data_IF_645530339582
#
_entry.id   IF_645530339582
#
_cell.length_a   1.000
_cell.length_b   1.000
_cell.length_c   1.000
_cell.angle_alpha   90.00
_cell.angle_beta   90.00
_cell.angle_gamma   90.00
#
_symmetry.space_group_name_H-M   'P 1'
#
loop_
_entity.id
_entity.type
_entity.pdbx_description
1 polymer ?
#
# COMPACT_ATOMS: atom_id res chain seq x y z
N UNK A 1 -28.33 24.67 -3.91
CA UNK A 1 -28.13 23.39 -3.05
C UNK A 1 -27.35 24.01 -1.38
N UNK A 2 -27.50 24.17 -0.45
CA UNK A 2 -26.66 24.45 0.35
C UNK A 2 -26.32 23.33 0.89
N UNK A 3 -24.45 22.88 0.63
CA UNK A 3 -24.48 21.62 1.45
C UNK A 3 -24.05 21.95 2.88
N UNK A 4 -25.18 21.54 3.40
CA UNK A 4 -24.53 21.73 5.12
C UNK A 4 -23.75 20.38 5.71
N UNK A 5 -22.64 20.34 6.29
CA UNK A 5 -21.83 19.43 7.14
C UNK A 5 -22.71 18.87 7.90
N UNK A 6 -22.74 17.27 7.99
CA UNK A 6 -23.40 17.11 9.08
C UNK A 6 -22.64 17.19 10.61
N UNK A 7 -21.51 16.95 10.85
CA UNK A 7 -20.11 17.06 11.29
C UNK A 7 -19.25 17.97 10.58
N UNK A 8 -18.73 19.40 11.17
CA UNK A 8 -17.89 19.65 11.17
C UNK A 8 -16.59 19.62 12.23
N UNK A 9 -15.36 19.58 12.01
CA UNK A 9 -14.52 19.01 13.15
C UNK A 9 -13.04 19.88 12.87
N UNK A 10 -12.46 20.74 13.51
CA UNK A 10 -11.56 21.29 13.07
C UNK A 10 -10.81 21.14 14.41
N UNK A 11 -9.56 20.74 13.89
CA UNK A 11 -8.04 20.62 15.44
C UNK A 11 -7.29 21.10 15.12
N UNK A 12 -7.06 22.32 16.44
CA UNK A 12 -5.61 22.97 16.71
C UNK A 12 -4.51 22.45 16.47
N UNK A 13 -3.71 22.85 15.67
CA UNK A 13 -2.08 22.76 15.12
C UNK A 13 -1.42 22.86 15.99
N UNK A 14 -0.86 22.05 17.50
CA UNK A 14 0.21 22.40 18.48
C UNK A 14 1.43 22.21 17.61
N UNK A 15 1.65 22.23 16.30
CA UNK A 15 2.93 22.13 15.73
C UNK A 15 3.91 20.89 16.36
N UNK A 16 3.67 19.72 16.78
CA UNK A 16 4.18 18.87 17.67
C UNK A 16 4.06 17.56 17.06
N UNK A 17 4.82 16.64 16.24
CA UNK A 17 3.95 15.11 15.70
C UNK A 17 4.08 14.22 17.71
N UNK A 18 3.35 14.54 18.09
CA UNK A 18 3.05 14.33 19.57
C UNK A 18 2.66 12.83 19.82
N UNK A 19 2.33 12.21 18.81
CA UNK A 19 1.91 10.58 18.92
C UNK A 19 2.66 9.67 18.43
N UNK A 20 3.45 9.62 17.93
CA UNK A 20 4.30 8.39 17.53
C UNK A 20 5.04 7.72 18.53
N UNK A 21 5.07 6.20 18.58
CA UNK A 21 6.18 5.33 19.66
C UNK A 21 7.57 6.03 18.93
N UNK A 22 8.55 4.52 19.72
CA UNK A 22 10.12 5.03 19.62
C UNK A 22 10.53 4.87 18.30
N UNK A 23 9.92 4.15 17.55
CA UNK A 23 10.51 4.08 16.37
C UNK A 23 9.54 5.24 15.16
N UNK A 24 9.05 6.26 15.77
CA UNK A 24 8.43 7.11 14.31
C UNK A 24 7.43 6.67 13.90
N UNK A 25 6.81 5.57 14.32
CA UNK A 25 5.11 5.26 14.01
C UNK A 25 4.28 5.70 14.82
N UNK A 26 3.10 6.00 14.09
CA UNK A 26 1.55 6.54 14.52
C UNK A 26 0.86 5.27 14.87
N UNK A 27 -0.13 5.50 15.73
CA UNK A 27 -1.22 4.35 16.40
C UNK A 27 -1.61 2.76 15.37
N UNK A 28 -2.17 3.60 14.03
CA UNK A 28 -1.94 2.77 12.53
C UNK A 28 -1.05 2.13 12.29
N UNK A 29 0.17 2.82 11.95
CA UNK A 29 1.31 2.48 11.67
C UNK A 29 1.87 1.06 12.48
N UNK A 30 1.74 1.47 13.67
CA UNK A 30 2.35 0.45 14.79
C UNK A 30 1.78 -0.70 14.72
N UNK A 31 0.24 -0.89 15.08
CA UNK A 31 -1.19 -1.73 14.54
C UNK A 31 -0.38 -2.61 13.32
N UNK A 32 -0.28 -1.83 12.46
CA UNK A 32 0.21 -2.89 10.88
C UNK A 32 1.37 -3.44 11.22
N UNK A 33 2.51 -2.82 11.62
CA UNK A 33 4.01 -3.38 12.12
C UNK A 33 3.71 -4.70 12.85
N UNK A 34 3.32 -4.36 14.20
CA UNK A 34 2.89 -5.79 14.74
C UNK A 34 2.48 -7.11 14.39
N UNK A 35 2.44 -6.74 13.09
CA UNK A 35 1.39 -7.70 12.30
C UNK A 35 2.70 -8.60 11.11
N UNK A 36 4.19 -7.56 11.31
CA UNK A 36 4.77 -7.71 9.67
C UNK A 36 5.63 -8.97 9.40
N UNK A 37 5.32 -9.86 11.06
CA UNK A 37 5.98 -11.39 10.28
C UNK A 37 4.97 -12.31 9.29
N UNK A 38 3.79 -11.97 9.32
CA UNK A 38 2.57 -12.55 8.54
C UNK A 38 3.10 -12.73 7.16
N UNK A 39 2.86 -13.77 6.20
CA UNK A 39 3.37 -13.66 4.77
C UNK A 39 1.88 -13.00 3.94
N UNK A 40 0.94 -12.71 4.71
CA UNK A 40 -0.06 -12.02 3.69
C UNK A 40 -0.59 -11.00 5.03
N UNK A 41 -0.52 -9.99 4.61
CA UNK A 41 -1.57 -8.66 5.40
C UNK A 41 -2.47 -8.25 4.07
N UNK A 42 -3.70 -7.91 4.71
CA UNK A 42 -4.87 -7.53 4.47
C UNK A 42 -4.72 -5.89 5.43
N UNK A 43 -4.65 -4.80 5.08
CA UNK A 43 -4.76 -3.46 5.83
C UNK A 43 -6.00 -2.78 4.97
N UNK A 44 -7.10 -2.31 6.10
CA UNK A 44 -8.47 -1.81 6.02
C UNK A 44 -7.88 -0.60 6.70
N UNK A 45 -7.58 0.56 6.11
CA UNK A 45 -7.55 1.93 6.70
C UNK A 45 -7.93 3.52 6.13
N UNK A 46 -8.59 4.14 6.47
CA UNK A 46 -9.10 5.03 6.03
C UNK A 46 -7.86 6.14 5.12
N UNK A 47 -8.48 6.85 4.01
CA UNK A 47 -7.61 7.67 3.56
C UNK A 47 -6.96 8.60 4.65
N UNK A 48 -5.46 9.12 4.63
CA UNK A 48 -4.58 10.02 5.24
C UNK A 48 -3.96 9.23 6.57
N UNK A 49 -4.77 7.96 7.02
CA UNK A 49 -4.12 7.39 7.92
C UNK A 49 -2.78 6.73 7.74
N UNK A 50 -1.62 6.82 6.93
CA UNK A 50 -0.18 7.02 6.79
C UNK A 50 -0.37 5.77 6.18
N UNK A 51 -0.97 4.77 5.88
CA UNK A 51 -0.87 3.69 4.93
C UNK A 51 0.34 3.53 3.82
N UNK A 52 0.92 3.90 3.49
CA UNK A 52 2.45 4.08 2.90
C UNK A 52 3.33 4.36 3.61
N UNK A 53 3.37 4.39 4.46
CA UNK A 53 4.49 4.60 5.70
C UNK A 53 4.31 3.42 6.44
N UNK A 54 3.17 3.24 6.79
CA UNK A 54 3.28 1.71 7.63
C UNK A 54 3.74 0.28 6.49
N UNK A 55 3.82 0.72 5.11
CA UNK A 55 4.32 -0.09 4.71
C UNK A 55 5.50 -0.24 4.16
N UNK A 56 6.07 1.09 4.59
CA UNK A 56 8.08 0.92 4.30
C UNK A 56 8.30 0.44 5.50
N UNK A 57 7.78 0.49 6.59
CA UNK A 57 8.13 0.18 7.99
C UNK A 57 8.20 -1.33 7.83
N UNK A 58 7.14 -1.71 7.25
CA UNK A 58 7.10 -3.45 6.97
C UNK A 58 8.31 -4.03 6.19
N UNK A 59 7.84 -3.23 5.13
CA UNK A 59 9.00 -3.37 3.71
C UNK A 59 10.01 -3.57 4.01
N UNK A 60 10.70 -2.93 5.18
CA UNK A 60 11.71 -2.64 5.39
C UNK A 60 12.64 -3.55 6.46
N UNK A 61 11.24 -3.90 7.31
CA UNK A 61 11.95 -5.31 8.49
C UNK A 61 11.42 -6.59 7.38
N UNK A 62 10.91 -6.53 7.00
CA UNK A 62 11.15 -7.87 5.81
C UNK A 62 12.23 -8.00 4.76
N UNK A 63 12.96 -6.73 4.26
CA UNK A 63 14.18 -6.84 3.72
C UNK A 63 15.42 -6.97 4.46
N UNK A 64 15.35 -6.84 6.22
CA UNK A 64 16.73 -6.72 6.91
C UNK A 64 16.22 -7.69 7.79
N UNK A 65 15.49 -7.67 8.15
CA UNK A 65 15.14 -9.00 9.81
C UNK A 65 14.54 -10.85 9.19
N UNK A 66 13.82 -10.49 8.00
CA UNK A 66 12.74 -11.82 7.35
C UNK A 66 13.41 -12.30 6.32
N UNK A 67 15.07 -12.00 5.82
CA UNK A 67 15.46 -12.43 4.96
C UNK A 67 14.97 -12.20 3.34
N UNK A 68 13.86 -11.89 3.29
CA UNK A 68 13.38 -11.25 1.45
C UNK A 68 14.77 -10.21 0.89
N UNK A 69 14.19 -10.74 -0.15
CA UNK A 69 15.51 -9.93 -1.05
C UNK A 69 14.91 -8.84 -1.99
N UNK A 70 13.57 -8.61 -2.16
CA UNK A 70 13.05 -7.86 -3.19
C UNK A 70 11.84 -7.10 -2.12
N UNK A 71 11.82 -6.20 -2.73
CA UNK A 71 10.25 -5.39 -2.43
C UNK A 71 9.85 -4.79 -3.78
N UNK A 72 8.59 -4.90 -4.14
CA UNK A 72 7.53 -4.34 -5.04
C UNK A 72 6.74 -3.66 -4.48
N UNK A 73 6.53 -2.46 -4.54
CA UNK A 73 5.68 -1.91 -4.34
C UNK A 73 4.33 -1.40 -5.89
N UNK A 74 3.05 -1.54 -5.63
CA UNK A 74 2.05 -1.57 -6.90
C UNK A 74 0.79 -0.22 -6.44
N UNK A 75 0.83 0.98 -7.31
CA UNK A 75 -0.04 1.62 -6.92
C UNK A 75 -0.52 1.97 -8.03
N UNK A 76 -2.18 2.23 -7.74
CA UNK A 76 -2.91 2.47 -9.13
C UNK A 76 -2.49 3.92 -10.30
N UNK A 77 -1.77 4.96 -9.71
CA UNK A 77 -1.47 5.64 -10.26
C UNK A 77 0.19 6.49 -10.37
N UNK A 78 0.60 6.56 -11.49
CA UNK A 78 1.82 7.21 -11.24
C UNK A 78 2.06 8.72 -10.17
N UNK A 79 1.00 9.09 -9.95
CA UNK A 79 0.40 10.22 -8.88
C UNK A 79 0.99 9.70 -7.49
N UNK A 80 0.63 8.49 -7.47
CA UNK A 80 0.55 7.83 -5.78
C UNK A 80 1.87 7.37 -5.72
N UNK A 81 2.48 7.25 -6.47
CA UNK A 81 4.20 6.88 -6.44
C UNK A 81 4.71 7.54 -5.76
N UNK A 82 4.66 8.66 -5.76
CA UNK A 82 5.50 9.77 -4.51
C UNK A 82 5.04 9.89 -3.68
N UNK A 83 4.45 9.27 -2.98
CA UNK A 83 4.30 9.12 -1.54
C UNK A 83 5.30 8.03 -1.16
N UNK A 84 5.93 6.91 -2.48
CA UNK A 84 7.19 6.16 -1.93
C UNK A 84 8.25 6.60 -2.27
N UNK A 85 8.57 8.16 -2.47
CA UNK A 85 10.23 8.71 -2.58
C UNK A 85 10.59 8.27 -1.04
N UNK A 86 12.00 8.68 -1.38
CA UNK A 86 13.06 8.51 -0.04
C UNK A 86 12.64 9.09 1.01
N UNK A 87 12.49 8.46 1.80
CA UNK A 87 12.03 9.08 3.17
C UNK A 87 12.90 8.92 4.57
N UNK A 88 13.26 9.88 5.23
CA UNK A 88 14.46 9.41 6.25
C UNK A 88 13.57 8.97 7.16
N UNK A 89 13.58 7.22 7.88
CA UNK A 89 12.81 6.98 8.91
C UNK A 89 13.91 6.17 10.17
N UNK A 90 15.08 6.86 9.56
CA UNK A 90 16.05 7.00 11.11
C UNK A 90 15.76 7.98 11.89
N UNK A 91 15.64 9.47 11.18
CA UNK A 91 15.51 10.64 12.08
C UNK A 91 13.82 10.71 13.18
N UNK A 92 13.34 9.53 12.70
CA UNK A 92 12.51 9.43 13.85
C UNK A 92 12.63 7.89 14.59
N UNK A 93 13.77 7.24 14.81
CA UNK A 93 13.91 6.30 15.60
C UNK A 93 13.40 4.74 15.22
N UNK A 94 13.36 4.70 13.02
CA UNK A 94 13.19 3.68 12.81
C UNK A 94 14.96 3.21 12.28
N UNK A 95 15.04 2.07 12.48
CA UNK A 95 16.51 1.55 11.98
C UNK A 95 17.07 1.42 10.27
N UNK A 96 16.18 2.04 10.01
CA UNK A 96 16.65 2.24 8.19
C UNK A 96 15.85 3.34 7.76
N UNK A 97 16.45 3.99 6.39
CA UNK A 97 15.95 4.72 5.39
C UNK A 97 15.45 4.05 4.41
N UNK A 98 13.70 4.68 3.74
CA UNK A 98 13.21 3.80 2.71
C UNK A 98 13.67 4.90 1.52
N UNK A 99 14.39 3.93 0.14
CA UNK A 99 15.36 4.10 -0.53
C UNK A 99 14.84 3.70 -1.48
N UNK A 100 14.36 4.30 -2.61
CA UNK A 100 13.97 3.43 -4.07
C UNK A 100 15.56 4.46 -5.26
N UNK A 101 16.01 3.80 -5.71
CA UNK A 101 16.82 3.82 -6.74
C UNK A 101 16.01 4.93 -7.78
N UNK A 102 16.65 5.78 -8.47
CA UNK A 102 15.43 6.52 -9.29
C UNK A 102 15.35 5.58 -10.94
N UNK A 103 16.42 4.92 -11.26
CA UNK A 103 15.76 4.00 -12.61
C UNK A 103 14.81 2.72 -12.02
N UNK A 104 14.73 2.35 -10.98
CA UNK A 104 13.57 1.33 -10.73
C UNK A 104 12.04 2.72 -9.74
N UNK A 105 12.28 3.94 -10.02
CA UNK A 105 10.77 4.46 -9.72
C UNK A 105 10.43 4.23 -11.20
N UNK A 106 9.42 3.59 -11.42
CA UNK A 106 8.53 3.24 -12.58
C UNK A 106 7.05 3.97 -12.73
N UNK A 107 7.22 4.99 -11.86
CA UNK A 107 6.12 5.67 -11.96
C UNK A 107 6.97 7.55 -12.20
N UNK A 108 7.89 7.68 -11.69
CA UNK A 108 8.52 8.63 -11.96
C UNK A 108 9.52 8.95 -13.44
N UNK A 109 9.21 8.00 -14.56
CA UNK A 109 9.71 7.93 -15.34
C UNK A 109 9.06 8.45 -16.65
N UNK A 110 9.60 8.98 -17.91
CA UNK A 110 9.16 9.92 -18.79
C UNK A 110 9.23 8.35 -19.72
N UNK A 111 10.35 7.31 -20.02
CA UNK A 111 10.25 6.29 -21.01
C UNK A 111 9.66 5.27 -20.71
N UNK A 112 8.24 5.71 -20.96
CA UNK A 112 7.03 4.07 -21.11
C UNK A 112 6.98 2.82 -21.75
N UNK A 113 8.33 2.64 -22.75
CA UNK A 113 8.78 1.86 -23.40
C UNK A 113 9.27 1.02 -23.20
N UNK A 114 10.24 1.51 -22.35
CA UNK A 114 11.04 0.72 -21.26
C UNK A 114 10.82 -0.47 -19.91
N UNK A 115 9.71 0.09 -19.60
CA UNK A 115 9.45 -0.50 -18.05
C UNK A 115 8.95 -1.61 -17.36
N UNK A 116 8.47 -2.48 -18.75
CA UNK A 116 8.49 -3.78 -18.20
C UNK A 116 9.95 -4.51 -18.13
N UNK A 117 11.18 -4.05 -19.41
CA UNK A 117 12.18 -4.17 -19.39
C UNK A 117 12.95 -4.20 -17.95
N UNK A 118 12.74 -2.90 -17.60
CA UNK A 118 13.50 -2.17 -16.31
C UNK A 118 12.59 -3.39 -14.87
N UNK A 119 11.32 -3.74 -14.92
CA UNK A 119 11.06 -4.52 -13.92
C UNK A 119 11.56 -5.72 -14.18
N UNK A 120 12.10 -6.49 -15.43
CA UNK A 120 12.72 -7.52 -15.14
C UNK A 120 13.68 -7.48 -14.67
N UNK A 121 14.76 -6.34 -15.11
CA UNK A 121 15.80 -6.18 -14.61
C UNK A 121 16.28 -6.29 -13.27
N UNK A 122 15.26 -5.89 -12.68
CA UNK A 122 14.77 -5.62 -11.21
C UNK A 122 15.83 -6.46 -10.55
N UNK A 123 14.79 -8.01 -10.96
CA UNK A 123 15.29 -8.77 -10.36
C UNK A 123 16.66 -9.75 -10.36
N UNK A 124 16.87 -9.41 -11.60
CA UNK A 124 18.26 -9.75 -11.68
C UNK A 124 19.63 -9.06 -11.34
N UNK A 125 19.08 -7.49 -11.31
CA UNK A 125 20.29 -6.72 -10.32
C UNK A 125 20.51 -6.63 -9.03
N UNK A 126 21.26 -7.55 -8.11
CA UNK A 126 21.53 -8.03 -6.43
C UNK A 126 21.13 -6.35 -5.56
N UNK A 127 22.18 -5.60 -6.41
CA UNK A 127 21.81 -4.26 -5.49
C UNK A 127 20.81 -3.54 -5.40
N UNK A 128 19.95 -3.63 -6.58
CA UNK A 128 18.57 -2.93 -6.27
C UNK A 128 17.60 -3.89 -5.74
N UNK A 129 16.93 -3.48 -4.17
CA UNK A 129 16.20 -3.90 -3.73
C UNK A 129 14.94 -3.45 -2.81
N UNK A 130 14.48 -2.12 -4.01
CA UNK A 130 12.99 -1.53 -4.00
C UNK A 130 12.82 -1.04 -5.35
N UNK A 131 11.51 -1.13 -5.61
CA UNK A 131 11.08 -0.50 -6.87
C UNK A 131 9.85 -0.17 -6.68
N UNK A 132 9.09 0.97 -7.54
CA UNK A 132 7.78 1.54 -7.01
C UNK A 132 7.24 0.88 -9.13
N UNK A 133 6.06 0.38 -8.77
CA UNK A 133 5.59 0.64 -10.09
C UNK A 133 3.85 0.91 -10.35
N UNK A 134 3.07 1.04 -11.33
CA UNK A 134 1.67 1.36 -11.22
C UNK A 134 1.28 -0.22 -11.30
N UNK A 135 -0.22 -0.65 -11.01
CA UNK A 135 -0.97 -1.57 -11.26
C UNK A 135 -1.03 -2.09 -12.69
N UNK A 136 -1.04 -1.07 -13.16
CA UNK A 136 -0.88 -1.34 -15.04
C UNK A 136 0.62 -2.12 -15.46
N UNK A 137 1.32 -1.25 -14.84
CA UNK A 137 3.01 -1.94 -15.23
C UNK A 137 3.38 -3.14 -14.45
N UNK A 138 2.60 -3.32 -13.23
CA UNK A 138 2.96 -4.43 -12.70
C UNK A 138 2.29 -6.06 -13.89
N UNK A 139 1.06 -5.79 -13.96
CA UNK A 139 0.14 -6.88 -14.91
C UNK A 139 0.74 -7.20 -15.98
N UNK A 140 1.32 -6.06 -16.57
CA UNK A 140 1.77 -6.19 -17.84
C UNK A 140 3.06 -6.91 -17.77
N UNK A 141 3.75 -6.78 -16.66
CA UNK A 141 5.16 -7.28 -16.42
C UNK A 141 4.66 -9.13 -15.94
N UNK A 142 4.12 -9.31 -15.18
CA UNK A 142 3.84 -10.57 -14.69
C UNK A 142 3.41 -11.19 -16.02
N UNK A 143 2.53 -11.12 -17.00
CA UNK A 143 2.12 -11.88 -18.19
C UNK A 143 3.42 -11.94 -18.95
N UNK A 144 4.40 -11.21 -18.87
CA UNK A 144 5.41 -11.61 -19.68
C UNK A 144 6.80 -12.25 -18.78
N UNK A 145 6.64 -12.52 -17.75
CA UNK A 145 7.45 -13.02 -16.50
C UNK A 145 7.07 -14.44 -16.02
N UNK A 146 8.11 -15.14 -15.44
CA UNK A 146 7.93 -16.76 -14.91
C UNK A 146 7.29 -16.30 -13.32
N UNK A 147 6.37 -16.79 -12.77
CA UNK A 147 6.23 -16.18 -11.38
C UNK A 147 6.98 -16.47 -9.99
N UNK A 148 8.36 -17.37 -10.55
CA UNK A 148 9.40 -17.54 -9.80
C UNK A 148 10.03 -16.88 -9.02
N UNK A 149 10.46 -15.33 -9.91
CA UNK A 149 11.07 -14.36 -9.55
C UNK A 149 10.36 -13.48 -8.54
N UNK A 150 9.20 -14.40 -7.91
CA UNK A 150 8.69 -13.58 -6.81
C UNK A 150 8.75 -14.29 -5.54
N UNK A 151 9.58 -15.52 -5.75
CA UNK A 151 10.19 -15.93 -4.69
C UNK A 151 11.11 -15.15 -3.61
N UNK A 152 10.93 -14.99 -2.17
CA UNK A 152 11.21 -14.21 -1.47
C UNK A 152 11.62 -12.58 -1.56
N UNK A 153 10.30 -12.41 -2.19
CA UNK A 153 9.65 -11.30 -2.74
C UNK A 153 8.60 -10.44 -1.85
N UNK A 154 8.54 -9.11 -1.48
CA UNK A 154 7.34 -8.32 -1.01
C UNK A 154 7.01 -7.74 -2.09
N UNK A 155 5.77 -8.30 -2.23
CA UNK A 155 4.62 -7.59 -3.34
C UNK A 155 3.75 -6.85 -2.30
N UNK A 156 3.78 -5.15 -2.44
CA UNK A 156 2.91 -4.39 -1.74
C UNK A 156 2.10 -3.55 -2.93
N UNK A 157 0.84 -3.64 -2.26
CA UNK A 157 -0.18 -3.31 -3.57
C UNK A 157 -1.55 -2.46 -2.49
N UNK A 158 -0.38 -0.87 -3.23
CA UNK A 158 -1.64 0.18 -2.67
C UNK A 158 -2.66 0.43 -2.80
N UNK A 159 -3.59 0.83 -2.77
CA UNK A 159 -5.50 0.94 -2.83
C UNK A 159 -5.79 0.04 -3.62
N UNK A 160 -5.68 -1.45 -3.10
CA UNK A 160 -5.87 -2.60 -3.22
C UNK A 160 -7.37 -2.39 -4.33
N UNK A 161 -8.36 -1.97 -4.15
CA UNK A 161 -9.79 -1.92 -4.18
C UNK A 161 -9.58 -1.09 -5.76
N UNK A 162 -8.41 -0.31 -6.11
CA UNK A 162 -8.79 -0.38 -7.77
C UNK A 162 -7.80 -1.25 -8.64
N UNK A 163 -7.26 -2.63 -7.83
CA UNK A 163 -6.57 -3.00 -8.49
C UNK A 163 -7.23 -4.54 -9.05
N UNK A 164 -9.16 -4.20 -8.87
CA UNK A 164 -9.73 -5.27 -9.23
C UNK A 164 -10.73 -4.64 -9.82
N UNK A 165 -11.10 -3.23 -10.12
CA UNK A 165 -12.11 -2.32 -10.45
C UNK A 165 -12.24 -2.93 -12.05
N UNK A 166 -12.28 -3.35 -12.66
CA UNK A 166 -12.16 -4.08 -14.06
C UNK A 166 -12.73 -5.89 -13.78
N UNK A 167 -13.28 -6.31 -14.18
CA UNK A 167 -13.59 -7.82 -14.49
C UNK A 167 -12.25 -8.24 -15.12
N UNK A 168 -12.11 -7.70 -16.35
CA UNK A 168 -10.63 -7.75 -17.12
C UNK A 168 -9.23 -7.93 -16.56
N UNK A 169 -9.64 -7.04 -15.51
CA UNK A 169 -8.00 -6.41 -14.74
C UNK A 169 -7.11 -7.78 -14.43
N UNK A 170 -7.67 -9.02 -14.24
CA UNK A 170 -6.70 -10.26 -13.94
C UNK A 170 -5.65 -10.34 -12.74
N UNK A 171 -5.66 -9.09 -12.36
CA UNK A 171 -4.40 -8.64 -10.94
C UNK A 171 -4.89 -10.09 -10.08
N UNK A 172 -6.33 -10.00 -9.57
CA UNK A 172 -6.56 -11.25 -8.51
C UNK A 172 -6.33 -12.58 -9.17
N UNK A 173 -6.50 -12.94 -9.94
CA UNK A 173 -6.04 -14.46 -10.61
C UNK A 173 -4.65 -14.37 -10.71
N UNK A 174 -3.90 -12.93 -10.90
CA UNK A 174 -2.39 -13.29 -10.69
C UNK A 174 -1.69 -13.26 -9.41
N UNK A 175 -2.41 -12.94 -8.61
CA UNK A 175 -1.94 -12.96 -7.33
C UNK A 175 -2.64 -14.14 -6.21
N UNK A 176 -3.37 -15.32 -7.12
CA UNK A 176 -3.91 -16.38 -6.50
C UNK A 176 -2.84 -17.13 -6.96
N UNK A 177 -2.39 -16.98 -8.28
CA UNK A 177 -1.15 -17.92 -8.74
C UNK A 177 0.34 -17.82 -8.31
N UNK A 178 0.59 -16.42 -7.86
CA UNK A 178 1.78 -16.50 -7.13
C UNK A 178 1.43 -16.90 -5.84
N UNK A 179 0.20 -16.64 -5.31
CA UNK A 179 0.01 -17.43 -3.61
C UNK A 179 0.18 -19.22 -3.82
N UNK A 180 -0.10 -19.69 -4.82
CA UNK A 180 0.08 -20.86 -5.35
C UNK A 180 1.16 -21.49 -5.63
N UNK A 181 1.96 -20.42 -5.98
CA UNK A 181 3.65 -20.99 -7.08
C UNK A 181 4.65 -20.53 -6.31
N UNK A 182 4.75 -19.51 -5.41
CA UNK A 182 5.76 -19.01 -4.58
C UNK A 182 5.52 -18.39 -3.35
N UNK A 183 6.67 -18.62 -2.45
CA UNK A 183 7.32 -17.96 -1.49
C UNK A 183 6.74 -16.38 -1.34
N UNK A 184 6.47 -15.79 -2.05
CA UNK A 184 5.95 -14.07 -2.20
C UNK A 184 5.03 -14.19 -0.99
N UNK A 185 5.76 -12.52 -0.45
CA UNK A 185 4.35 -12.35 0.87
C UNK A 185 4.15 -11.09 0.15
N UNK A 186 2.82 -10.69 0.52
CA UNK A 186 2.05 -10.12 -0.19
C UNK A 186 1.37 -8.56 1.55
N UNK A 187 1.55 -7.64 0.95
CA UNK A 187 1.16 -6.71 1.82
C UNK A 187 -0.26 -6.39 1.16
N UNK A 188 -1.50 -6.26 1.23
CA UNK A 188 -2.47 -5.47 0.57
C UNK A 188 -3.28 -4.12 1.01
N UNK A 189 -3.27 -3.11 0.61
CA UNK A 189 -3.89 -1.85 1.30
C UNK A 189 -5.13 -1.52 0.52
N UNK A 190 -6.04 -0.59 1.79
CA UNK A 190 -6.74 -0.33 0.80
C UNK A 190 -7.70 0.75 1.67
N UNK A 191 -8.05 1.79 1.25
CA UNK A 191 -8.95 2.91 2.30
C UNK A 191 -10.49 2.45 2.03
N UNK A 192 -11.34 1.87 0.81
CA UNK A 192 -12.28 1.13 0.82
C UNK A 192 -11.98 -0.20 0.00
N UNK A 193 -12.52 -1.26 1.10
CA UNK A 193 -12.42 -2.41 0.68
C UNK A 193 -13.30 -3.06 0.05
N UNK A 194 -14.75 -2.70 -0.35
CA UNK A 194 -15.66 -2.76 -1.14
C UNK A 194 -15.73 -1.88 -2.18
N UNK A 195 -15.83 -2.35 -3.66
CA UNK A 195 -16.36 -1.91 -4.95
C UNK A 195 -17.26 -1.38 -4.64
N UNK A 196 -17.59 0.36 -5.13
CA UNK A 196 -18.86 0.47 -5.16
C UNK A 196 -20.39 -0.15 -5.77
N UNK A 197 -20.04 -1.46 -6.34
CA UNK A 197 -21.10 -2.46 -6.58
C UNK A 197 -21.25 -3.50 -5.22
N UNK A 198 -20.68 -3.45 -3.91
CA UNK A 198 -20.58 -4.02 -3.09
C UNK A 198 -19.35 -5.47 -3.40
N UNK A 199 -18.95 -5.87 -4.78
CA UNK A 199 -18.17 -7.00 -5.03
C UNK A 199 -16.36 -6.80 -4.37
N UNK A 200 -16.43 -8.40 -4.05
CA UNK A 200 -15.32 -8.36 -2.73
C UNK A 200 -13.90 -8.32 -3.50
N UNK A 201 -13.26 -7.82 -3.58
CA UNK A 201 -11.48 -7.48 -4.29
C UNK A 201 -11.36 -8.47 -4.22
N UNK A 202 -10.95 -9.72 -4.13
CA UNK A 202 -10.42 -10.89 -3.85
C UNK A 202 -11.57 -12.18 -3.79
N UNK A 203 -11.82 -13.24 -4.05
CA UNK A 203 -12.59 -14.42 -3.32
C UNK A 203 -12.29 -14.48 -2.06
N UNK A 204 -13.39 -15.11 -1.14
CA UNK A 204 -13.47 -15.34 -0.26
C UNK A 204 -12.48 -16.30 0.26
N UNK A 205 -11.88 -17.27 -0.42
CA UNK A 205 -11.17 -18.18 -0.02
C UNK A 205 -9.67 -17.71 -0.15
N UNK A 206 -9.75 -17.23 -1.07
CA UNK A 206 -7.98 -16.25 -1.03
C UNK A 206 -7.75 -15.38 0.02
N UNK A 207 -9.20 -14.46 0.42
CA UNK A 207 -8.88 -13.44 1.58
C UNK A 207 -8.86 -14.06 3.12
N UNK A 208 -9.07 -15.47 2.70
CA UNK A 208 -8.97 -16.22 4.11
C UNK A 208 -7.28 -16.27 4.19
N UNK A 209 -7.10 -16.65 3.75
CA UNK A 209 -5.32 -16.15 4.15
C UNK A 209 -4.67 -15.68 4.29
N UNK A 210 -5.32 -13.83 4.13
CA UNK A 210 -4.33 -12.85 4.56
C UNK A 210 -4.84 -12.56 6.41
N UNK A 211 -3.73 -12.04 6.65
CA UNK A 211 -4.28 -11.63 8.38
C UNK A 211 -4.57 -9.88 8.10
N UNK A 212 -5.71 -10.11 8.42
CA UNK A 212 -6.63 -8.71 8.38
C UNK A 212 -6.51 -7.74 9.40
N UNK A 213 -6.10 -6.67 9.15
CA UNK A 213 -5.98 -5.21 10.19
C UNK A 213 -6.67 -4.05 10.10
N UNK A 214 -7.32 -3.73 10.72
CA UNK A 214 -8.66 -2.97 10.30
C UNK A 214 -8.46 -2.02 11.11
N UNK A 215 -8.29 -0.43 11.10
CA UNK A 215 -8.22 0.61 11.12
C UNK A 215 -9.13 1.56 10.99
N UNK A 216 -10.02 1.81 11.52
CA UNK A 216 -11.64 2.99 11.05
C UNK A 216 -11.48 4.26 11.43
N UNK A 217 -12.51 4.90 10.80
CA UNK A 217 -12.61 6.42 10.75
C UNK A 217 -12.16 6.85 12.30
N UNK A 218 -13.46 5.91 13.33
CA UNK A 218 -13.38 6.06 14.74
C UNK A 218 -12.16 6.30 15.29
N UNK A 219 -11.45 5.22 15.36
CA UNK A 219 -10.33 5.15 15.54
C UNK A 219 -9.07 6.40 15.41
N UNK A 220 -9.16 6.73 13.32
CA UNK A 220 -8.57 7.44 13.13
C UNK A 220 -8.79 9.07 14.06
N UNK A 221 -9.94 9.24 14.54
CA UNK A 221 -10.54 10.24 14.96
C UNK A 221 -10.39 10.55 16.21
N UNK A 222 -9.80 9.90 16.76
CA UNK A 222 -9.72 9.98 18.32
C UNK A 222 -8.22 9.64 18.75
N UNK A 223 -7.55 9.10 17.77
CA UNK A 223 -5.80 8.98 17.80
C UNK A 223 -5.38 10.19 17.07
N UNK A 224 -5.96 11.10 15.78
CA UNK A 224 -5.61 11.71 15.28
C UNK A 224 -5.19 13.17 15.14
N UNK A 225 -4.20 13.90 15.85
CA UNK A 225 -3.68 15.15 16.35
C UNK A 225 -3.86 15.63 14.69
N UNK A 226 -3.69 15.47 13.53
CA UNK A 226 -3.18 15.93 12.11
C UNK A 226 -3.78 15.95 11.54
N UNK A 227 -5.58 15.78 11.61
CA UNK A 227 -6.65 15.90 10.68
C UNK A 227 -6.97 17.57 10.43
N UNK A 228 -6.95 18.61 9.98
CA UNK A 228 -6.73 19.84 10.03
C UNK A 228 -8.52 19.99 10.18
N UNK A 229 -9.02 19.39 9.63
CA UNK A 229 -10.73 19.68 9.54
C UNK A 229 -10.89 17.93 8.78
N UNK A 230 -12.50 18.07 9.20
CA UNK A 230 -13.19 16.54 8.56
C UNK A 230 -14.46 17.34 8.34
N UNK A 231 -15.05 17.03 7.24
CA UNK A 231 -16.33 17.16 6.91
C UNK A 231 -17.31 16.09 6.71
N UNK A 232 -18.20 15.94 7.10
CA UNK A 232 -19.49 14.84 6.62
C UNK A 232 -20.35 15.66 6.25
N UNK A 233 -20.67 15.19 4.67
CA UNK A 233 -21.62 15.90 4.24
C UNK A 233 -22.69 14.59 3.74
N UNK A 234 -23.90 14.49 3.92
CA UNK A 234 -24.84 13.64 2.87
C UNK A 234 -25.84 13.76 1.98
N UNK A 235 -26.16 12.78 0.21
CA UNK A 235 -26.81 13.74 -0.63
C UNK A 235 -28.22 12.51 -0.28
N UNK A 236 -29.36 12.98 -0.59
CA UNK A 236 -30.35 12.45 -0.86
C UNK A 236 -30.37 12.19 -2.15
N UNK A 237 -30.41 10.86 -2.71
CA UNK A 237 -30.83 10.46 -4.60
C UNK A 237 -32.01 10.13 -4.73
N UNK A 238 -32.95 11.07 -5.11
CA UNK A 238 -33.72 10.69 -5.17
C UNK A 238 -34.03 9.88 -6.81
N UNK A 239 -34.29 8.61 -6.49
CA UNK A 239 -34.32 7.65 -7.97
C UNK A 239 -35.51 8.19 -8.52
N UNK A 240 -35.25 8.31 -9.83
CA UNK A 240 -36.92 8.34 -10.77
C UNK A 240 -37.26 6.72 -10.77
#
# INVERSE_FOLDING_TARGET
>A
MIKSNIVDITYQQTGSASNTNELGMREMQAKVYVAREKQYLLVKAPPASGKSRALMFVALDKLYNQGLSKVVVAVPEKTIGRSFKNTNLKEHGFFEDWKVAQYFDLCDTEDERNKIGRFKEFFTQKSARTMVCTHATLRAAMRESDNSIFNDCLLAIDEFHHASASVESGLGDLLRDLIAETSVHIVAMTGSYFRGDGIPVMRVEDEARFHHITYNYYEQLNGYNYLKSLGLGYSFYQGN
#
